data_IF_234400771732
#
_entry.id   IF_234400771732
#
_cell.length_a   1.000
_cell.length_b   1.000
_cell.length_c   1.000
_cell.angle_alpha   90.00
_cell.angle_beta   90.00
_cell.angle_gamma   90.00
#
_symmetry.space_group_name_H-M   'P 1'
#
loop_
_entity.id
_entity.type
_entity.pdbx_description
1 polymer ?
#
# COMPACT_ATOMS: atom_id res chain seq x y z
N UNK A 1 -33.25 33.07 25.89
CA UNK A 1 -33.42 34.49 27.01
C UNK A 1 -31.49 34.82 27.23
N UNK A 2 -31.35 35.66 26.75
CA UNK A 2 -29.60 35.94 27.15
C UNK A 2 -29.92 36.99 28.31
N UNK A 3 -29.50 37.45 29.57
CA UNK A 3 -29.45 38.68 30.08
C UNK A 3 -27.97 38.67 30.43
N UNK A 4 -27.71 40.27 30.16
CA UNK A 4 -26.28 41.13 30.90
C UNK A 4 -26.80 41.52 31.96
N UNK A 5 -25.91 41.25 33.21
CA UNK A 5 -26.60 42.36 34.27
C UNK A 5 -27.52 42.63 35.13
N UNK A 6 -28.52 41.69 34.66
CA UNK A 6 -29.91 41.39 35.08
C UNK A 6 -30.85 42.26 34.02
N UNK A 7 -30.23 42.67 33.20
CA UNK A 7 -31.29 42.96 31.71
C UNK A 7 -31.18 42.38 30.78
N UNK A 8 -32.47 41.73 30.43
CA UNK A 8 -32.79 41.41 28.55
C UNK A 8 -31.60 42.34 27.49
N UNK A 9 -30.79 40.97 27.67
CA UNK A 9 -29.75 41.69 26.02
C UNK A 9 -30.91 40.75 24.75
N UNK A 10 -31.38 39.66 25.00
CA UNK A 10 -31.56 39.66 23.49
C UNK A 10 -32.81 38.45 24.12
N UNK A 11 -33.57 37.51 23.11
CA UNK A 11 -33.75 36.33 22.74
C UNK A 11 -33.24 35.72 21.54
N UNK A 12 -32.85 34.63 21.74
CA UNK A 12 -31.86 33.73 20.96
C UNK A 12 -33.13 32.16 21.25
N UNK A 13 -33.45 32.21 19.54
CA UNK A 13 -34.21 30.82 19.08
C UNK A 13 -32.97 29.95 19.30
N UNK A 14 -33.13 28.57 20.08
CA UNK A 14 -32.16 27.50 19.85
C UNK A 14 -32.07 27.11 18.76
N UNK A 15 -32.83 26.92 17.75
CA UNK A 15 -33.13 26.56 16.23
C UNK A 15 -32.29 27.17 15.06
N UNK A 16 -31.87 28.53 15.73
CA UNK A 16 -31.18 29.85 15.29
C UNK A 16 -29.72 29.33 15.60
N UNK A 17 -29.07 29.34 16.85
CA UNK A 17 -27.94 28.91 17.35
C UNK A 17 -27.37 27.62 16.75
N UNK A 18 -28.19 26.52 16.55
CA UNK A 18 -28.01 25.11 15.98
C UNK A 18 -27.68 25.51 14.63
N UNK A 19 -28.40 25.91 14.15
CA UNK A 19 -28.05 26.43 12.53
C UNK A 19 -27.06 27.26 12.13
N UNK A 20 -26.69 27.87 12.82
CA UNK A 20 -24.95 28.85 12.68
C UNK A 20 -23.94 27.92 13.25
N UNK A 21 -24.00 26.86 14.43
CA UNK A 21 -23.46 26.10 14.51
C UNK A 21 -22.89 24.74 13.45
N UNK A 22 -24.00 24.58 12.63
CA UNK A 22 -23.97 23.72 12.11
C UNK A 22 -23.31 24.10 10.64
N UNK A 23 -23.74 25.48 10.15
CA UNK A 23 -23.31 25.92 9.04
C UNK A 23 -21.27 26.16 9.11
N UNK A 24 -21.15 26.60 10.44
CA UNK A 24 -19.65 26.75 10.97
C UNK A 24 -19.06 25.78 10.69
N UNK A 25 -19.88 24.44 11.55
CA UNK A 25 -19.16 23.34 10.83
C UNK A 25 -19.42 22.59 9.66
N UNK A 26 -20.11 22.60 8.95
CA UNK A 26 -20.16 22.08 7.40
C UNK A 26 -18.96 23.24 6.48
N UNK A 27 -18.50 24.45 6.67
CA UNK A 27 -17.77 25.19 6.25
C UNK A 27 -16.02 24.87 6.64
N UNK A 28 -15.94 24.25 8.13
CA UNK A 28 -14.96 23.66 8.40
C UNK A 28 -14.99 22.98 7.74
N UNK A 29 -15.48 21.58 8.12
CA UNK A 29 -15.38 20.42 7.14
C UNK A 29 -14.94 20.41 5.79
N UNK A 30 -15.64 21.85 4.77
CA UNK A 30 -15.05 22.09 3.53
C UNK A 30 -13.90 22.45 3.30
N UNK A 31 -13.52 23.30 4.32
CA UNK A 31 -11.99 23.52 4.18
C UNK A 31 -11.08 22.54 4.22
N UNK A 32 -11.49 21.68 5.44
CA UNK A 32 -10.41 20.52 5.88
C UNK A 32 -10.59 19.19 4.19
N UNK A 33 -12.33 19.01 3.91
CA UNK A 33 -12.04 18.17 2.77
C UNK A 33 -11.08 19.19 1.47
N UNK A 34 -11.18 20.20 1.30
CA UNK A 34 -10.55 20.68 0.25
C UNK A 34 -9.16 20.64 0.32
N UNK A 35 -8.26 20.68 2.15
CA UNK A 35 -6.86 20.30 2.09
C UNK A 35 -6.48 19.14 1.54
N UNK A 36 -7.31 18.11 2.02
CA UNK A 36 -7.16 16.82 1.77
C UNK A 36 -7.08 16.21 0.36
N UNK A 37 -8.09 16.56 -0.41
CA UNK A 37 -8.19 16.55 -1.74
C UNK A 37 -7.03 17.46 -2.52
N UNK A 38 -6.79 18.30 -1.89
CA UNK A 38 -5.33 18.47 -2.88
C UNK A 38 -4.17 17.78 -2.67
N UNK A 39 -4.28 17.35 -0.76
CA UNK A 39 -2.95 16.03 -0.62
C UNK A 39 -3.08 15.25 -2.06
N UNK A 40 -4.34 14.44 -2.53
CA UNK A 40 -4.55 13.48 -3.38
C UNK A 40 -4.08 13.53 -4.28
N UNK A 41 -3.78 14.84 -4.91
CA UNK A 41 -3.39 15.26 -6.44
C UNK A 41 -1.78 15.01 -6.25
N UNK A 42 -1.70 15.54 -4.89
CA UNK A 42 0.17 15.58 -5.22
C UNK A 42 0.42 14.18 -4.46
N UNK A 43 0.00 12.92 -3.91
CA UNK A 43 0.38 11.81 -3.92
C UNK A 43 -0.12 11.35 -5.09
N UNK A 44 -0.93 10.99 -5.72
CA UNK A 44 -1.16 10.88 -7.35
C UNK A 44 -0.11 11.08 -7.98
N UNK A 45 0.35 12.58 -8.03
CA UNK A 45 1.54 12.51 -8.69
C UNK A 45 3.01 12.24 -8.72
N UNK A 46 3.09 11.75 -7.45
CA UNK A 46 3.98 10.88 -6.99
C UNK A 46 4.27 10.15 -7.20
N UNK A 47 3.13 9.72 -7.39
CA UNK A 47 2.41 7.81 -8.21
C UNK A 47 2.86 7.66 -9.85
N UNK A 48 2.60 8.60 -10.08
CA UNK A 48 2.17 8.86 -11.83
C UNK A 48 3.76 8.19 -12.52
N UNK A 49 5.11 8.89 -12.31
CA UNK A 49 6.08 8.44 -12.90
C UNK A 49 5.88 7.19 -13.20
N UNK A 50 6.29 6.30 -11.78
CA UNK A 50 5.81 4.28 -11.29
C UNK A 50 4.62 4.33 -12.49
N UNK A 51 3.71 4.66 -12.55
CA UNK A 51 2.86 3.78 -13.83
C UNK A 51 2.70 4.41 -14.89
N UNK A 52 3.71 5.22 -15.30
CA UNK A 52 4.13 5.13 -16.58
C UNK A 52 5.04 4.37 -17.13
N UNK A 53 6.13 4.08 -16.18
CA UNK A 53 7.12 3.44 -16.42
C UNK A 53 6.55 1.82 -16.71
N UNK A 54 6.06 1.37 -16.06
CA UNK A 54 5.18 0.17 -15.81
C UNK A 54 4.56 0.01 -17.10
N UNK A 55 3.69 0.87 -17.12
CA UNK A 55 2.77 0.79 -18.84
C UNK A 55 3.87 0.70 -20.40
N UNK A 56 4.80 1.35 -19.57
CA UNK A 56 5.57 1.31 -21.07
C UNK A 56 6.54 -0.08 -21.14
N UNK A 57 6.80 -0.53 -19.95
CA UNK A 57 7.56 -1.90 -19.82
C UNK A 57 6.77 -3.23 -19.61
N UNK A 58 5.98 -3.40 -18.83
CA UNK A 58 5.28 -4.13 -19.23
C UNK A 58 3.94 -4.46 -19.91
N UNK A 59 4.06 -4.69 -20.89
CA UNK A 59 2.31 -4.60 -21.63
C UNK A 59 1.43 -6.11 -20.63
N UNK A 60 1.48 -6.94 -20.22
CA UNK A 60 1.06 -7.96 -19.64
C UNK A 60 1.16 -7.96 -18.27
N UNK A 61 0.81 -6.53 -17.70
CA UNK A 61 0.64 -6.10 -16.14
C UNK A 61 -0.36 -5.66 -15.79
N UNK A 62 -0.78 -5.43 -14.59
CA UNK A 62 -2.36 -4.73 -14.10
C UNK A 62 -1.65 -4.27 -12.75
N UNK A 63 -1.87 -3.03 -12.18
CA UNK A 63 -2.01 -2.39 -10.68
C UNK A 63 -3.27 -1.86 -10.53
N UNK A 64 -3.60 -2.18 -9.28
CA UNK A 64 -4.92 -1.86 -8.53
C UNK A 64 -4.35 -0.83 -7.14
N UNK A 65 -4.81 0.45 -7.17
CA UNK A 65 -4.38 1.06 -6.42
C UNK A 65 -5.35 1.83 -5.75
N UNK A 66 -5.91 1.68 -4.51
CA UNK A 66 -6.91 2.51 -4.48
C UNK A 66 -7.52 2.91 -3.23
N UNK A 67 -7.42 3.98 -2.66
CA UNK A 67 -7.05 4.42 -0.95
C UNK A 67 -8.31 4.18 -0.60
N UNK A 68 -8.71 3.63 0.62
CA UNK A 68 -9.98 3.49 1.52
C UNK A 68 -10.55 5.22 1.76
N UNK A 69 -9.90 5.91 1.66
CA UNK A 69 -9.81 7.18 2.07
C UNK A 69 -9.57 8.44 0.82
N UNK A 70 -9.27 9.13 0.59
CA UNK A 70 -8.92 10.35 -0.16
C UNK A 70 -7.86 10.08 -0.44
N UNK A 71 -6.79 10.07 0.37
CA UNK A 71 -5.39 9.62 0.66
C UNK A 71 -5.11 8.52 1.33
N UNK A 72 -4.25 7.68 0.95
CA UNK A 72 -4.23 6.12 1.63
C UNK A 72 -2.08 6.13 1.83
N UNK A 73 -2.31 4.99 2.68
CA UNK A 73 -0.92 4.43 3.60
C UNK A 73 -0.35 3.76 2.09
N UNK A 74 -0.90 3.12 1.08
CA UNK A 74 -0.25 2.07 0.29
C UNK A 74 0.29 3.28 -0.26
N UNK A 75 1.35 2.22 -1.46
CA UNK A 75 2.00 3.01 -2.27
C UNK A 75 2.80 1.65 -3.43
N UNK A 76 3.15 2.80 -4.34
CA UNK A 76 4.10 1.24 -5.02
C UNK A 76 5.08 2.17 -6.12
N UNK A 77 6.11 1.37 -6.61
CA UNK A 77 7.60 1.90 -7.15
C UNK A 77 7.43 0.84 -8.31
N UNK A 78 8.01 1.66 -9.63
CA UNK A 78 8.25 0.69 -10.26
C UNK A 78 8.95 1.47 -11.52
N UNK A 79 10.14 1.02 -11.98
CA UNK A 79 11.41 1.54 -12.52
C UNK A 79 12.03 0.78 -13.70
N UNK A 80 11.98 0.91 -14.61
CA UNK A 80 12.79 -0.15 -15.48
C UNK A 80 14.50 0.38 -15.16
N UNK A 81 15.22 -0.48 -15.68
CA UNK A 81 16.24 -0.87 -15.73
C UNK A 81 17.36 -1.12 -17.45
N UNK A 82 18.55 -1.19 -17.57
CA UNK A 82 18.75 -1.70 -19.08
C UNK A 82 18.30 -3.52 -19.53
N UNK A 83 19.15 -4.16 -17.94
CA UNK A 83 19.08 -5.40 -17.70
C UNK A 83 17.67 -5.96 -16.91
N UNK A 84 16.44 -5.16 -16.83
CA UNK A 84 15.28 -5.50 -16.09
C UNK A 84 14.53 -4.55 -15.23
N UNK A 85 13.63 -4.62 -14.59
CA UNK A 85 12.92 -3.38 -13.83
C UNK A 85 13.09 -4.30 -12.20
N UNK A 86 12.28 -3.26 -11.39
CA UNK A 86 12.72 -3.19 -9.94
C UNK A 86 11.18 -2.75 -9.87
N UNK A 87 10.10 -3.22 -8.85
CA UNK A 87 9.15 -2.97 -8.24
C UNK A 87 8.91 -3.12 -6.73
N UNK A 88 8.01 -2.47 -6.07
CA UNK A 88 8.12 -2.38 -4.63
C UNK A 88 6.14 -1.57 -4.62
N UNK A 89 6.29 -2.97 -3.80
CA UNK A 89 4.27 -3.03 -3.25
C UNK A 89 4.47 -2.54 -1.81
N UNK A 90 4.21 -1.43 -1.41
CA UNK A 90 4.40 -1.45 0.20
C UNK A 90 2.55 -0.80 0.60
N UNK A 91 2.57 -1.55 1.93
CA UNK A 91 1.39 -0.96 3.18
C UNK A 91 1.91 -0.04 4.29
N UNK A 92 1.83 1.29 4.61
CA UNK A 92 2.51 2.15 5.53
C UNK A 92 1.54 2.16 6.80
N UNK A 93 1.56 1.79 7.87
CA UNK A 93 1.25 2.94 9.08
C UNK A 93 -0.24 3.17 8.92
N UNK A 94 -1.33 3.11 8.75
CA UNK A 94 -2.40 3.93 9.28
C UNK A 94 -2.34 4.26 7.37
N UNK A 95 -3.89 4.72 7.68
CA UNK A 95 -4.67 5.28 5.99
C UNK A 95 -5.06 6.70 6.63
N UNK A 96 -5.37 7.19 5.64
CA UNK A 96 -5.74 8.83 5.44
C UNK A 96 -4.44 9.88 5.43
N UNK A 97 -4.93 10.67 6.11
CA UNK A 97 -3.66 11.81 6.04
C UNK A 97 -2.28 11.23 6.91
N UNK A 98 -2.05 10.55 8.00
CA UNK A 98 -0.98 9.82 8.49
C UNK A 98 -0.81 8.92 7.70
N UNK A 99 -1.57 7.81 6.89
CA UNK A 99 -0.76 7.18 5.75
C UNK A 99 -0.38 7.94 4.74
N UNK A 100 -0.27 8.71 4.03
CA UNK A 100 0.22 9.89 3.47
C UNK A 100 1.12 10.29 3.50
N UNK A 101 1.68 10.74 4.94
CA UNK A 101 2.70 11.28 5.12
C UNK A 101 3.74 9.96 5.09
N UNK A 102 3.43 9.00 6.05
CA UNK A 102 4.29 7.75 5.68
C UNK A 102 4.47 7.40 4.37
N UNK A 103 4.26 7.11 3.70
CA UNK A 103 3.90 6.89 1.91
C UNK A 103 5.19 8.18 1.67
N UNK A 104 5.15 9.19 1.86
CA UNK A 104 6.01 10.33 1.17
C UNK A 104 7.57 9.89 1.85
N UNK A 105 7.47 9.36 3.12
CA UNK A 105 8.69 9.19 3.83
C UNK A 105 9.17 8.06 3.42
N UNK A 106 8.27 6.67 3.29
CA UNK A 106 8.94 5.74 3.00
C UNK A 106 9.47 5.80 1.27
N UNK A 107 8.69 6.26 0.53
CA UNK A 107 9.27 6.49 -1.19
C UNK A 107 10.21 7.07 -1.38
N UNK A 108 10.20 8.39 -0.77
CA UNK A 108 11.50 8.80 -0.62
C UNK A 108 13.36 8.50 -0.33
N UNK A 109 12.74 7.53 1.00
CA UNK A 109 13.93 6.34 1.46
C UNK A 109 13.87 5.56 0.45
N UNK A 110 12.78 4.92 -0.10
CA UNK A 110 13.54 4.14 -1.19
C UNK A 110 13.75 4.82 -2.04
N UNK A 111 13.51 5.83 -2.53
CA UNK A 111 14.43 6.64 -4.16
C UNK A 111 15.56 6.61 -3.81
N UNK A 112 15.85 7.04 -2.43
CA UNK A 112 17.39 7.59 -1.79
C UNK A 112 18.38 6.04 -2.06
N UNK A 113 17.47 5.24 -1.14
CA UNK A 113 18.08 3.99 -1.35
C UNK A 113 18.59 3.15 -2.60
N UNK A 114 18.03 2.85 -3.73
CA UNK A 114 18.10 2.70 -5.06
C UNK A 114 19.13 3.16 -5.45
N UNK A 115 18.81 4.68 -5.46
CA UNK A 115 20.22 5.63 -6.16
C UNK A 115 21.89 5.17 -5.33
N UNK A 116 21.95 4.72 -4.59
CA UNK A 116 22.90 4.11 -3.53
C UNK A 116 23.29 2.99 -3.98
N UNK A 117 22.31 1.99 -4.04
CA UNK A 117 22.61 0.12 -3.92
C UNK A 117 22.13 -0.14 -5.25
N UNK A 118 21.30 0.50 -6.34
CA UNK A 118 20.75 0.15 -7.47
C UNK A 118 19.79 -0.79 -6.92
N UNK A 119 18.75 -1.37 -7.90
CA UNK A 119 17.78 -2.28 -7.62
C UNK A 119 17.79 -3.62 -7.39
N UNK A 120 19.47 -4.62 -7.61
CA UNK A 120 19.52 -5.61 -8.09
C UNK A 120 19.51 -6.78 -6.61
N UNK A 121 19.61 -5.91 -5.55
CA UNK A 121 19.60 -6.75 -3.92
C UNK A 121 18.19 -5.78 -3.51
N UNK A 122 17.03 -6.38 -3.15
CA UNK A 122 15.50 -6.41 -2.27
C UNK A 122 16.17 -6.46 -1.24
N UNK A 123 16.53 -7.11 -0.63
CA UNK A 123 16.92 -7.49 0.95
C UNK A 123 18.07 -6.02 1.35
N UNK A 124 18.86 -5.60 0.96
CA UNK A 124 19.66 -4.44 0.92
C UNK A 124 18.91 -3.15 1.28
N UNK A 125 18.17 -3.04 -0.37
CA UNK A 125 17.13 -2.18 0.13
C UNK A 125 16.28 -2.11 0.95
N UNK A 126 15.39 -2.82 1.09
CA UNK A 126 14.24 -2.91 2.78
C UNK A 126 15.35 -2.74 3.82
N UNK A 127 16.33 -3.01 4.28
CA UNK A 127 17.36 -2.60 5.17
C UNK A 127 17.44 -1.42 4.97
N UNK A 128 18.05 -0.90 4.06
CA UNK A 128 18.17 0.85 3.98
C UNK A 128 17.31 1.73 3.89
N UNK A 129 16.04 1.09 3.64
CA UNK A 129 14.58 1.61 3.69
C UNK A 129 14.49 1.88 5.15
N UNK A 130 14.69 0.77 6.10
CA UNK A 130 14.23 0.25 7.46
C UNK A 130 14.92 1.31 8.07
N UNK A 131 16.48 1.71 7.99
CA UNK A 131 17.10 2.73 8.75
C UNK A 131 16.79 4.09 8.69
N UNK A 132 16.62 4.54 7.10
CA UNK A 132 15.84 5.54 6.68
C UNK A 132 14.55 6.10 7.59
N UNK A 133 13.90 5.08 7.31
CA UNK A 133 12.58 5.39 7.87
C UNK A 133 12.75 5.60 9.65
N UNK A 134 13.28 4.61 9.94
CA UNK A 134 13.48 4.60 11.73
C UNK A 134 14.29 6.41 11.84
N UNK A 135 15.69 6.54 11.37
CA UNK A 135 15.64 7.77 11.21
C UNK A 135 14.91 9.00 11.37
N UNK A 136 14.03 9.09 10.40
CA UNK A 136 13.26 9.95 9.60
C UNK A 136 12.23 10.44 11.04
N UNK A 137 11.59 9.24 11.62
CA UNK A 137 10.82 9.40 12.33
C UNK A 137 11.24 8.76 13.69
N UNK A 138 12.79 9.24 14.33
CA UNK A 138 13.19 9.27 15.76
C UNK A 138 13.08 7.73 16.48
N UNK A 139 12.98 6.93 15.51
CA UNK A 139 12.73 5.54 16.14
C UNK A 139 13.95 4.61 16.36
N UNK A 140 15.28 5.74 15.93
CA UNK A 140 16.59 5.10 16.18
C UNK A 140 16.82 4.48 17.90
N UNK A 141 17.09 3.71 18.31
CA UNK A 141 17.47 2.95 19.65
C UNK A 141 18.52 3.59 20.49
N UNK A 142 18.35 4.09 21.11
CA UNK A 142 19.35 4.71 22.36
C UNK A 142 19.37 6.50 22.43
N UNK A 143 18.06 6.47 22.02
CA UNK A 143 17.84 8.44 22.01
C UNK A 143 17.06 8.52 23.37
N UNK A 144 17.23 8.45 24.22
CA UNK A 144 16.67 8.74 25.61
C UNK A 144 15.66 8.96 25.95
N UNK A 145 14.41 9.01 24.63
CA UNK A 145 13.10 9.65 24.89
C UNK A 145 12.54 7.89 24.24
N UNK A 146 11.21 8.08 24.99
CA UNK A 146 10.62 6.56 23.81
C UNK A 146 9.75 7.06 22.84
N UNK A 147 9.78 6.57 21.61
CA UNK A 147 9.47 6.71 20.77
C UNK A 147 7.28 7.46 20.32
N UNK A 148 7.63 8.49 20.13
CA UNK A 148 6.64 8.58 19.85
C UNK A 148 4.96 7.99 19.72
N UNK A 149 5.58 7.40 18.29
CA UNK A 149 4.65 6.31 17.61
C UNK A 149 5.62 5.10 17.54
N UNK A 150 4.80 4.09 16.81
CA UNK A 150 5.39 2.65 16.23
C UNK A 150 5.36 2.72 14.74
N UNK A 151 5.63 3.75 13.72
CA UNK A 151 5.41 3.55 12.53
C UNK A 151 6.23 2.92 11.45
N UNK A 152 5.69 2.42 10.82
CA UNK A 152 6.50 1.34 9.57
C UNK A 152 5.71 1.65 8.18
N UNK A 153 6.56 0.25 7.71
CA UNK A 153 5.21 -0.57 6.56
C UNK A 153 5.54 -2.10 6.43
N UNK A 154 4.87 -2.52 5.87
CA UNK A 154 4.62 -3.94 5.63
C UNK A 154 5.00 -3.42 3.84
N UNK A 155 6.08 -4.40 3.18
CA UNK A 155 6.16 -4.10 1.76
C UNK A 155 6.89 -5.59 1.07
N UNK A 156 6.84 -5.81 -0.43
CA UNK A 156 7.72 -6.59 -0.98
C UNK A 156 8.22 -5.93 -1.95
N UNK A 157 9.59 -6.25 -2.44
CA UNK A 157 10.61 -5.92 -3.41
C UNK A 157 11.18 -7.54 -4.17
N UNK A 158 10.81 -6.13 -5.63
CA UNK A 158 10.97 -7.45 -6.92
C UNK A 158 12.29 -6.79 -7.53
N UNK A 159 13.23 -7.16 -7.89
CA UNK A 159 14.01 -7.04 -8.89
C UNK A 159 14.24 -8.25 -9.82
N UNK A 160 13.45 -8.12 -11.44
CA UNK A 160 13.47 -9.16 -12.11
C UNK A 160 14.44 -8.61 -13.13
N UNK A 161 15.39 -10.00 -13.38
CA UNK A 161 16.83 -9.78 -14.54
C UNK A 161 15.83 -10.33 -16.02
N UNK A 162 15.93 -9.66 -16.71
CA UNK A 162 14.77 -10.16 -18.34
C UNK A 162 15.98 -10.87 -19.07
N UNK A 163 17.60 -10.79 -18.85
CA UNK A 163 18.74 -11.54 -19.33
C UNK A 163 18.63 -13.37 -19.38
N UNK A 164 18.39 -13.32 -17.95
CA UNK A 164 18.58 -14.34 -16.71
C UNK A 164 16.87 -15.10 -16.91
N UNK A 165 16.00 -14.61 -16.76
CA UNK A 165 14.43 -14.29 -16.19
C UNK A 165 14.08 -14.85 -14.64
N UNK A 166 15.02 -14.64 -13.78
CA UNK A 166 15.38 -14.37 -12.56
C UNK A 166 14.85 -13.56 -12.06
N UNK A 167 13.73 -13.48 -10.74
CA UNK A 167 13.26 -13.09 -9.99
C UNK A 167 13.95 -12.95 -8.92
N UNK A 168 14.63 -11.98 -8.16
CA UNK A 168 14.98 -11.51 -6.91
C UNK A 168 13.77 -11.34 -5.85
N UNK A 169 13.30 -11.47 -4.78
CA UNK A 169 12.57 -10.96 -4.37
C UNK A 169 12.46 -10.75 -2.61
N UNK A 170 12.34 -10.01 -2.22
CA UNK A 170 12.44 -9.82 -0.30
C UNK A 170 11.20 -9.15 0.04
N UNK A 171 10.58 -9.63 0.76
CA UNK A 171 9.27 -9.16 1.39
C UNK A 171 9.49 -8.92 3.30
N UNK A 172 9.31 -7.90 3.70
CA UNK A 172 8.98 -7.33 4.49
C UNK A 172 7.30 -8.01 4.86
N UNK A 173 6.76 -8.90 5.45
CA UNK A 173 5.11 -9.58 5.80
C UNK A 173 4.39 -9.69 4.57
N UNK A 174 4.95 -9.27 3.21
CA UNK A 174 4.08 -9.24 2.55
C UNK A 174 4.51 -10.27 1.21
N UNK A 175 3.81 -11.41 1.05
CA UNK A 175 4.08 -12.58 0.23
C UNK A 175 3.90 -12.51 -1.37
N UNK A 176 4.81 -13.12 -2.08
CA UNK A 176 4.84 -13.09 -3.57
C UNK A 176 3.60 -14.18 -3.69
N UNK A 177 2.82 -14.20 -4.70
CA UNK A 177 2.43 -15.27 -5.67
C UNK A 177 2.52 -15.62 -6.90
N UNK A 178 2.91 -16.98 -6.97
CA UNK A 178 3.38 -17.33 -8.59
C UNK A 178 2.07 -18.43 -8.81
N UNK A 179 1.56 -18.11 -10.10
CA UNK A 179 1.35 -19.20 -10.66
C UNK A 179 1.63 -19.52 -11.95
N UNK A 180 1.96 -20.59 -12.71
CA UNK A 180 2.59 -21.17 -13.74
C UNK A 180 1.53 -21.46 -14.41
N UNK A 181 1.55 -21.65 -15.70
CA UNK A 181 0.36 -21.53 -16.69
C UNK A 181 -0.13 -23.56 -16.49
N UNK A 182 1.59 -24.09 -16.46
CA UNK A 182 0.64 -25.68 -16.44
C UNK A 182 0.29 -26.00 -15.15
N UNK A 183 0.83 -25.51 -13.78
CA UNK A 183 0.34 -26.11 -12.50
C UNK A 183 -1.11 -25.32 -12.07
N UNK A 184 -1.31 -26.59 -10.70
CA UNK A 184 -2.91 -26.45 -10.31
C UNK A 184 -2.86 -26.14 -9.30
N UNK A 185 -1.64 -25.10 -8.66
CA UNK A 185 -1.61 -24.42 -7.33
C UNK A 185 -0.65 -23.43 -7.29
N UNK A 186 -0.85 -22.16 -6.88
CA UNK A 186 -0.59 -20.97 -6.42
C UNK A 186 0.74 -21.55 -5.43
N UNK A 187 1.82 -21.12 -5.73
CA UNK A 187 3.30 -21.28 -5.08
C UNK A 187 2.71 -19.50 -4.37
N UNK A 188 3.30 -20.00 -2.77
CA UNK A 188 3.55 -18.69 -2.21
C UNK A 188 5.35 -18.81 -2.08
N UNK A 189 5.83 -17.47 -2.50
CA UNK A 189 6.92 -17.48 -1.94
C UNK A 189 7.19 -16.38 -0.42
N UNK A 190 7.32 -17.15 0.44
CA UNK A 190 6.64 -16.59 1.87
C UNK A 190 7.87 -15.16 2.11
N UNK A 191 7.72 -14.06 2.73
CA UNK A 191 8.28 -12.80 3.55
C UNK A 191 8.94 -12.95 4.67
N UNK A 192 9.66 -12.24 4.84
CA UNK A 192 10.17 -12.45 6.45
C UNK A 192 9.20 -12.02 7.34
N UNK A 193 8.97 -12.01 8.46
CA UNK A 193 7.99 -11.78 9.86
C UNK A 193 8.21 -10.03 10.36
N UNK A 194 9.14 -9.40 10.01
CA UNK A 194 9.75 -8.00 9.80
C UNK A 194 9.47 -7.36 9.32
N UNK A 195 8.88 -6.01 9.34
CA UNK A 195 8.03 -5.00 8.80
C UNK A 195 9.35 -3.91 9.00
N UNK A 196 9.56 -3.15 8.01
CA UNK A 196 10.32 -1.89 7.80
C UNK A 196 9.81 -0.72 8.92
N UNK A 197 10.84 -0.42 9.10
CA UNK A 197 10.53 1.04 10.36
C UNK A 197 10.50 1.17 11.67
N UNK A 198 9.32 -0.03 12.00
CA UNK A 198 9.17 -0.55 13.08
C UNK A 198 9.73 -0.30 14.54
N UNK A 199 9.82 -0.14 15.53
CA UNK A 199 10.83 0.43 16.37
C UNK A 199 10.78 -1.29 16.93
N UNK A 200 10.14 -2.33 17.15
CA UNK A 200 10.85 -3.58 17.36
C UNK A 200 11.01 -4.36 15.94
N UNK A 201 11.58 -3.88 14.87
CA UNK A 201 12.30 -4.03 14.47
C UNK A 201 14.09 -4.09 14.53
N UNK A 202 15.15 -4.61 14.72
CA UNK A 202 16.10 -4.65 15.45
C UNK A 202 16.83 -3.98 14.19
N UNK A 203 17.95 -2.88 14.23
CA UNK A 203 18.63 -2.27 13.12
C UNK A 203 19.45 -2.89 12.40
N UNK A 204 19.91 -4.16 12.89
CA UNK A 204 20.75 -5.50 11.93
C UNK A 204 20.16 -6.21 11.71
N UNK A 205 18.47 -6.65 11.32
CA UNK A 205 18.09 -7.18 10.71
C UNK A 205 17.91 -7.48 9.76
N UNK A 206 18.46 -8.70 9.28
CA UNK A 206 18.85 -8.88 7.29
C UNK A 206 17.00 -9.42 7.04
N UNK A 207 16.83 -8.86 6.26
CA UNK A 207 15.85 -9.10 5.31
C UNK A 207 16.67 -10.77 4.31
N UNK A 208 15.71 -11.22 3.71
CA UNK A 208 16.59 -12.67 3.10
C UNK A 208 15.73 -12.20 1.26
N UNK A 209 16.95 -12.29 0.49
CA UNK A 209 16.75 -12.30 -0.86
C UNK A 209 16.11 -13.62 -1.23
N UNK A 210 14.71 -14.07 -1.85
CA UNK A 210 14.90 -15.13 -2.44
C UNK A 210 14.90 -15.54 -3.78
N UNK A 211 15.23 -15.98 -3.87
CA UNK A 211 15.48 -16.03 -6.36
C UNK A 211 14.82 -17.15 -6.63
N UNK A 212 14.09 -16.60 -7.84
CA UNK A 212 12.57 -17.54 -8.10
C UNK A 212 13.31 -17.60 -10.02
N UNK A 213 13.33 -18.76 -10.79
CA UNK A 213 13.31 -18.51 -12.12
C UNK A 213 11.66 -18.98 -12.67
N UNK A 214 11.51 -17.98 -13.41
CA UNK A 214 10.51 -17.35 -13.64
C UNK A 214 10.33 -17.88 -15.22
N UNK A 215 9.20 -19.09 -15.09
CA UNK A 215 9.18 -19.41 -16.22
C UNK A 215 8.29 -18.48 -17.50
N UNK A 216 7.82 -18.68 -19.06
CA UNK A 216 7.30 -17.78 -19.40
C UNK A 216 5.93 -17.95 -19.06
N UNK A 217 5.07 -17.30 -19.36
CA UNK A 217 3.80 -16.99 -18.80
C UNK A 217 3.18 -17.26 -17.42
N UNK A 218 4.37 -17.07 -16.57
CA UNK A 218 3.89 -17.36 -15.02
C UNK A 218 3.58 -16.03 -14.62
N UNK A 219 2.47 -16.41 -13.94
CA UNK A 219 2.07 -15.00 -12.97
C UNK A 219 2.65 -14.37 -11.97
N UNK A 220 2.90 -13.37 -11.49
CA UNK A 220 3.65 -12.72 -10.22
C UNK A 220 1.82 -12.05 -9.84
N UNK A 221 1.89 -12.00 -8.30
CA UNK A 221 1.35 -11.31 -8.01
C UNK A 221 1.49 -10.80 -6.12
N UNK A 222 1.36 -9.99 -6.03
CA UNK A 222 1.93 -9.25 -4.33
C UNK A 222 0.29 -8.35 -4.38
N UNK A 223 -0.01 -8.35 -3.21
CA UNK A 223 -0.92 -7.98 -2.88
C UNK A 223 -1.05 -7.26 -1.18
N UNK A 224 -1.39 -5.98 -0.60
CA UNK A 224 -1.44 -5.41 0.65
C UNK A 224 -2.66 -6.32 1.42
N UNK A 225 -2.71 -5.57 2.60
CA UNK A 225 -3.66 -6.65 3.27
C UNK A 225 -5.06 -6.09 3.41
N UNK A 226 -5.64 -4.79 2.91
CA UNK A 226 -6.71 -4.63 1.90
C UNK A 226 -7.33 -5.50 1.19
N UNK A 227 -6.55 -6.41 0.28
CA UNK A 227 -7.28 -7.41 -0.27
C UNK A 227 -8.37 -8.69 0.61
N UNK A 228 -7.07 -9.09 1.50
CA UNK A 228 -7.38 -10.32 2.25
C UNK A 228 -8.15 -10.54 3.28
N UNK A 229 -8.07 -9.12 4.05
CA UNK A 229 -8.79 -8.65 5.14
C UNK A 229 -10.06 -7.59 5.30
N UNK A 230 -10.72 -7.74 3.72
CA UNK A 230 -11.97 -7.37 3.80
C UNK A 230 -12.97 -8.15 4.37
N UNK A 231 -13.83 -7.50 5.05
CA UNK A 231 -14.47 -8.51 5.68
C UNK A 231 -15.91 -8.32 5.08
N UNK A 232 -16.45 -9.42 4.71
CA UNK A 232 -18.04 -9.66 3.47
C UNK A 232 -18.28 -10.77 3.70
N UNK A 233 -19.25 -11.12 2.27
CA UNK A 233 -19.73 -12.46 2.10
C UNK A 233 -20.45 -12.49 3.36
N UNK A 234 -21.71 -13.87 3.23
CA UNK A 234 -23.18 -13.81 4.02
C UNK A 234 -22.26 -14.32 5.83
N UNK A 235 -21.00 -14.66 5.97
CA UNK A 235 -21.00 -14.38 7.66
C UNK A 235 -19.78 -13.64 8.23
N UNK A 236 -19.82 -12.32 7.18
CA UNK A 236 -18.74 -11.23 7.52
C UNK A 236 -17.32 -12.06 8.48
N UNK A 237 -16.92 -12.57 7.20
CA UNK A 237 -15.69 -12.91 7.56
C UNK A 237 -14.69 -11.94 6.53
N UNK A 238 -13.03 -12.74 6.62
CA UNK A 238 -11.87 -12.12 5.97
C UNK A 238 -12.48 -12.54 4.28
N UNK A 239 -12.20 -12.11 3.71
CA UNK A 239 -11.71 -12.42 2.09
C UNK A 239 -10.96 -13.77 1.65
N UNK A 240 -9.83 -13.76 2.52
CA UNK A 240 -8.81 -14.43 2.74
C UNK A 240 -7.90 -14.91 1.47
N UNK A 241 -6.24 -15.12 1.72
CA UNK A 241 -5.64 -16.04 1.02
C UNK A 241 -5.86 -16.98 0.39
N UNK A 242 -7.17 -17.71 0.90
CA UNK A 242 -7.85 -19.12 -0.03
C UNK A 242 -8.90 -18.62 -1.11
N UNK A 243 -9.32 -17.70 -1.13
CA UNK A 243 -10.83 -17.20 -1.87
C UNK A 243 -9.36 -16.58 -3.03
N UNK A 244 -8.74 -15.58 -3.04
CA UNK A 244 -7.69 -15.00 -3.79
C UNK A 244 -6.91 -15.91 -4.49
N UNK A 245 -6.42 -16.99 -3.90
CA UNK A 245 -6.06 -17.98 -4.63
C UNK A 245 -6.73 -18.78 -5.64
N UNK A 246 -8.51 -18.75 -5.41
CA UNK A 246 -9.34 -19.81 -6.04
C UNK A 246 -9.91 -18.89 -7.36
N UNK A 247 -9.78 -17.95 -6.98
CA UNK A 247 -9.80 -16.74 -8.39
C UNK A 247 -8.58 -16.40 -9.35
N UNK A 248 -7.29 -16.84 -8.56
CA UNK A 248 -6.22 -17.23 -9.46
C UNK A 248 -6.18 -17.93 -10.01
N UNK A 249 -6.52 -19.15 -10.01
CA UNK A 249 -6.37 -20.53 -10.16
C UNK A 249 -7.94 -20.53 -11.50
N UNK A 250 -8.87 -19.74 -11.38
CA UNK A 250 -9.83 -19.90 -12.37
C UNK A 250 -9.56 -19.00 -13.71
N UNK A 251 -8.36 -18.20 -13.41
CA UNK A 251 -8.25 -16.89 -14.24
C UNK A 251 -6.58 -17.58 -14.85
N UNK A 252 -6.11 -18.64 -14.40
CA UNK A 252 -4.64 -19.61 -15.18
C UNK A 252 -4.59 -19.26 -16.88
N UNK A 253 -3.91 -18.47 -17.38
CA UNK A 253 -3.40 -18.54 -18.39
C UNK A 253 -4.08 -17.55 -18.59
N UNK A 254 -5.03 -16.39 -18.01
CA UNK A 254 -5.35 -15.23 -18.68
C UNK A 254 -4.27 -14.04 -18.78
N UNK A 255 -4.70 -13.03 -19.53
CA UNK A 255 -3.94 -11.88 -19.44
C UNK A 255 -3.96 -11.34 -17.93
N UNK A 256 -2.71 -10.76 -17.27
CA UNK A 256 -2.63 -9.77 -16.45
C UNK A 256 -3.81 -8.77 -16.19
N UNK A 257 -4.28 -8.14 -17.14
CA UNK A 257 -5.36 -7.50 -16.37
C UNK A 257 -6.83 -8.17 -16.65
N UNK A 258 -6.95 -9.01 -17.35
CA UNK A 258 -7.78 -9.79 -17.15
C UNK A 258 -8.03 -10.65 -15.42
N UNK A 259 -7.00 -11.31 -15.12
CA UNK A 259 -6.75 -11.60 -14.03
C UNK A 259 -6.94 -10.78 -12.34
N UNK A 260 -6.63 -9.57 -12.57
CA UNK A 260 -6.88 -8.41 -11.46
C UNK A 260 -8.40 -8.11 -12.06
N UNK A 261 -8.90 -7.81 -12.87
CA UNK A 261 -10.43 -7.33 -12.83
C UNK A 261 -11.05 -8.84 -12.34
N UNK A 262 -10.77 -9.77 -12.59
CA UNK A 262 -11.59 -10.98 -11.99
C UNK A 262 -11.59 -11.14 -10.58
N UNK A 263 -10.32 -10.40 -9.94
CA UNK A 263 -10.03 -10.31 -8.88
C UNK A 263 -10.85 -9.14 -7.88
N UNK A 264 -11.22 -7.84 -8.75
CA UNK A 264 -11.53 -6.60 -7.97
C UNK A 264 -13.02 -7.24 -8.28
N UNK A 265 -13.15 -7.64 -8.93
CA UNK A 265 -14.98 -8.12 -9.33
C UNK A 265 -15.49 -9.11 -8.04
N UNK A 266 -14.82 -10.45 -7.83
CA UNK A 266 -14.55 -10.93 -6.52
C UNK A 266 -14.72 -11.07 -5.27
N UNK A 267 -13.84 -9.66 -5.23
CA UNK A 267 -13.32 -8.58 -3.79
C UNK A 267 -14.86 -8.01 -3.57
N UNK A 268 -15.18 -7.24 -4.59
CA UNK A 268 -16.33 -6.19 -4.82
C UNK A 268 -17.42 -6.93 -4.03
N UNK A 269 -17.63 -8.26 -5.03
CA UNK A 269 -18.93 -9.17 -4.56
C UNK A 269 -18.84 -9.79 -3.02
N UNK A 270 -17.47 -10.08 -2.64
CA UNK A 270 -17.50 -10.06 -1.44
C UNK A 270 -17.44 -8.84 -0.47
N UNK A 271 -17.19 -8.06 -0.33
CA UNK A 271 -17.23 -6.66 0.01
C UNK A 271 -19.10 -6.57 0.52
N UNK A 272 -19.43 -6.39 -0.80
CA UNK A 272 -21.22 -6.53 -0.80
C UNK A 272 -21.61 -5.20 -0.31
N UNK A 273 -21.83 -4.63 0.92
CA UNK A 273 -22.62 -3.49 1.71
C UNK A 273 -21.57 -3.39 3.06
N UNK A 274 -20.51 -4.20 3.13
CA UNK A 274 -19.55 -3.48 4.46
C UNK A 274 -18.74 -2.71 3.64
N UNK A 275 -18.26 -1.68 5.06
CA UNK A 275 -17.17 -0.51 4.61
C UNK A 275 -16.02 -1.55 4.15
N UNK A 276 -15.47 -0.64 3.14
CA UNK A 276 -13.76 -0.54 3.23
C UNK A 276 -13.26 -0.70 3.99
N UNK A 277 -12.18 -1.54 4.54
CA UNK A 277 -11.39 -1.73 5.85
C UNK A 277 -10.00 -1.16 5.85
N UNK A 278 -9.26 -0.86 4.60
CA UNK A 278 -8.21 -0.94 4.30
C UNK A 278 -7.90 -0.20 2.49
N UNK A 279 -6.40 0.42 3.01
CA UNK A 279 -6.08 0.66 1.25
C UNK A 279 -6.57 -0.43 0.56
N UNK A 280 -6.76 -0.36 -1.05
CA UNK A 280 -6.71 -1.88 -1.85
C UNK A 280 -5.73 -1.60 -2.80
N UNK A 281 -4.37 -2.34 -2.40
CA UNK A 281 -3.12 -2.17 -3.28
C UNK A 281 -3.06 -3.91 -3.99
N UNK A 282 -2.62 -4.12 -5.24
CA UNK A 282 -2.24 -5.57 -5.93
C UNK A 282 -1.72 -4.84 -6.90
N UNK A 283 -0.32 -5.60 -7.41
CA UNK A 283 0.06 -5.47 -8.51
C UNK A 283 0.01 -6.92 -9.11
N UNK A 284 -0.09 -7.21 -10.21
CA UNK A 284 0.60 -8.07 -11.10
C UNK A 284 0.74 -8.33 -12.47
N UNK A 285 1.62 -9.49 -12.92
CA UNK A 285 2.10 -9.33 -13.91
C UNK A 285 2.68 -10.39 -14.99
N UNK A 286 2.91 -10.59 -16.00
CA UNK A 286 3.62 -11.85 -16.78
C UNK A 286 4.76 -11.14 -17.24
N UNK A 287 6.38 -11.45 -16.71
CA UNK A 287 7.03 -10.86 -17.18
C UNK A 287 7.80 -11.25 -18.80
#
# INVERSE_FOLDING_TARGET
>A
IITRDGALSGVGFGLQLMNVVANMQAEKNRQIMHSIDYASVIQRAMLRTSRAALAATLPDAHLVWQPRDVVGGDFYFFARYDDGWFAAIADCTGHGVPGAFMTLISSSTLAQALQTLGPRDPAALIAEVSRGVKTMLGQMEGHGDTPESNDGMDAAFLWFDQNTRRLSFAGARLSLQLLHPEQDAVLTVDSDRRGIGYVDTPLDFSWTNKVVDVAPGTLLLVTTDGLIDQIGGPKDIAYGKRRMREVLLAQRGAPAPQVAEALLDDYQQWQGAQPRRDDLTFFCCRP
#
